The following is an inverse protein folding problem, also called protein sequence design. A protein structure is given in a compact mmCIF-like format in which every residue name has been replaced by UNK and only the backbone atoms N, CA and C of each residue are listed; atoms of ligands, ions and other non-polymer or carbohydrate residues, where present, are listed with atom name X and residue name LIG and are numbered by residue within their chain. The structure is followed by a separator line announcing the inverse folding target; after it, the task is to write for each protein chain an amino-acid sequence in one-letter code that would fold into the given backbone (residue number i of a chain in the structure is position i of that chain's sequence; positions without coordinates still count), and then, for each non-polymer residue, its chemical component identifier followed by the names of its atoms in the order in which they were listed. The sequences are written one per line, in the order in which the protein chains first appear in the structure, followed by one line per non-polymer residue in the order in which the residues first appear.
data_IF_431351793535
#
_entry.id   IF_431351793535
#
_cell.length_a   1.000
_cell.length_b   1.000
_cell.length_c   1.000
_cell.angle_alpha   90.00
_cell.angle_beta   90.00
_cell.angle_gamma   90.00
#
_symmetry.space_group_name_H-M   'P 1'
#
loop_
_entity.id
_entity.type
_entity.pdbx_description
1 polymer ?
#
# COMPACT_ATOMS: atom_id res chain seq x y z
N UNK A 1 -1.95 6.88 40.32
CA UNK A 1 -2.39 6.86 39.26
C UNK A 1 -1.79 7.61 37.97
N UNK A 2 -0.66 8.06 38.59
CA UNK A 2 0.34 8.84 37.43
C UNK A 2 1.26 7.98 36.77
N UNK A 3 1.58 7.00 37.58
CA UNK A 3 2.18 5.57 37.13
C UNK A 3 1.82 4.98 35.95
N UNK A 4 0.40 4.79 35.92
CA UNK A 4 -0.41 4.24 34.70
C UNK A 4 -0.45 4.89 33.63
N UNK A 5 -0.65 6.09 33.58
CA UNK A 5 -0.53 6.73 32.13
C UNK A 5 0.92 6.92 31.91
N UNK A 6 1.57 6.93 32.48
CA UNK A 6 3.22 6.88 31.69
C UNK A 6 3.60 5.72 31.15
N UNK A 7 3.37 4.78 31.51
CA UNK A 7 3.39 3.06 30.96
C UNK A 7 2.10 3.11 29.64
N UNK A 8 1.33 3.89 29.72
CA UNK A 8 0.27 3.32 28.81
C UNK A 8 0.36 4.44 27.53
N UNK A 9 1.17 5.61 27.73
CA UNK A 9 1.84 6.25 26.94
C UNK A 9 3.54 5.43 25.97
N UNK A 10 4.00 4.78 27.15
CA UNK A 10 5.33 4.54 26.45
C UNK A 10 4.92 3.45 25.56
N UNK A 11 4.16 2.70 25.73
CA UNK A 11 3.59 1.19 25.31
C UNK A 11 2.56 1.75 23.48
N UNK A 12 1.62 2.74 23.89
CA UNK A 12 1.43 3.22 22.51
C UNK A 12 2.30 3.94 21.47
N UNK A 13 3.61 4.59 21.88
CA UNK A 13 4.42 5.12 21.62
C UNK A 13 5.35 4.12 20.70
N UNK A 14 5.88 2.90 21.25
CA UNK A 14 6.10 1.67 20.90
C UNK A 14 5.80 0.65 19.73
N UNK A 15 4.56 0.86 20.36
CA UNK A 15 3.70 0.30 19.43
C UNK A 15 3.77 0.85 17.98
N UNK A 16 3.28 2.31 17.93
CA UNK A 16 3.56 2.69 16.67
C UNK A 16 4.99 2.60 16.01
N UNK A 17 6.01 2.83 16.79
CA UNK A 17 7.14 2.94 16.53
C UNK A 17 7.90 1.45 15.55
N UNK A 18 7.08 0.47 16.07
CA UNK A 18 7.23 -1.25 15.96
C UNK A 18 5.99 -0.80 14.41
N UNK A 19 4.95 -0.96 14.39
CA UNK A 19 4.13 -0.56 13.12
C UNK A 19 4.85 0.02 11.96
N UNK A 20 5.59 1.11 11.97
CA UNK A 20 5.85 1.99 11.21
C UNK A 20 6.93 1.41 11.12
N UNK A 21 8.43 0.81 11.33
CA UNK A 21 9.47 -0.13 11.18
C UNK A 21 9.29 -1.33 10.38
N UNK A 22 7.85 -2.08 10.71
CA UNK A 22 6.79 -2.98 9.91
C UNK A 22 6.71 -3.02 8.07
N UNK A 23 6.09 -1.63 8.63
CA UNK A 23 6.00 -1.11 7.17
C UNK A 23 6.91 -1.41 5.83
N UNK A 24 7.86 -0.90 5.97
CA UNK A 24 9.60 -0.80 4.95
C UNK A 24 10.47 -1.86 5.25
N UNK A 25 10.61 -2.44 6.18
CA UNK A 25 11.36 -3.02 6.02
C UNK A 25 11.35 -4.94 6.70
N UNK A 26 9.93 -5.11 6.41
CA UNK A 26 9.21 -6.41 7.08
C UNK A 26 8.76 -7.11 5.34
N UNK A 27 9.06 -8.08 5.63
CA UNK A 27 9.00 -8.87 3.97
C UNK A 27 9.11 -10.23 4.40
N UNK A 28 8.57 -11.06 3.22
CA UNK A 28 8.66 -12.43 3.70
C UNK A 28 6.59 -12.84 3.59
N UNK A 29 6.54 -13.82 4.05
CA UNK A 29 5.41 -14.30 3.69
C UNK A 29 4.17 -14.55 5.03
N UNK A 30 4.41 -13.70 5.77
CA UNK A 30 3.74 -13.43 7.36
C UNK A 30 3.08 -11.79 6.65
N UNK A 31 4.35 -11.19 6.10
CA UNK A 31 4.04 -10.13 5.52
C UNK A 31 2.18 -9.88 4.28
N UNK A 32 2.50 -11.05 3.65
CA UNK A 32 1.14 -11.14 2.73
C UNK A 32 -0.36 -10.99 2.96
N UNK A 33 0.26 -11.47 4.63
CA UNK A 33 -1.41 -11.69 6.01
C UNK A 33 -1.26 -10.43 6.11
N UNK A 34 -0.45 -9.54 6.44
CA UNK A 34 -0.53 -8.42 6.83
C UNK A 34 -1.40 -7.57 6.09
N UNK A 35 -1.46 -7.53 4.69
CA UNK A 35 -1.11 -6.68 3.85
C UNK A 35 -2.84 -6.63 3.15
N UNK A 36 -3.21 -7.36 3.97
CA UNK A 36 -4.61 -7.68 4.20
C UNK A 36 -5.39 -6.85 5.11
N UNK A 37 -4.77 -6.73 6.44
CA UNK A 37 -5.74 -6.23 7.43
C UNK A 37 -5.09 -4.46 7.24
N UNK A 38 -5.59 -3.68 7.68
CA UNK A 38 -5.28 -2.24 8.18
C UNK A 38 -4.57 -2.48 9.19
N UNK A 39 -3.04 -1.54 9.29
CA UNK A 39 -2.91 -0.56 8.59
C UNK A 39 -2.44 -0.57 7.27
N UNK A 40 -1.75 -1.86 7.29
CA UNK A 40 -0.55 -2.64 5.95
C UNK A 40 -1.81 -2.52 4.44
N UNK A 41 -2.72 -2.82 4.90
CA UNK A 41 -3.66 -2.34 3.09
C UNK A 41 -3.44 -1.18 2.54
N UNK A 42 -3.57 -0.32 3.31
CA UNK A 42 -3.54 1.37 3.42
C UNK A 42 -1.89 1.64 2.60
N UNK A 43 -1.15 0.98 3.38
CA UNK A 43 0.25 1.12 2.76
C UNK A 43 0.36 0.79 1.27
N UNK A 44 -0.27 -1.04 1.63
CA UNK A 44 -0.46 -1.35 -0.19
C UNK A 44 -0.42 -0.82 -1.23
N UNK A 45 -1.86 -0.28 -1.06
CA UNK A 45 -2.99 0.61 -1.55
C UNK A 45 -2.01 1.86 -2.11
N UNK A 46 -1.68 3.03 -1.25
CA UNK A 46 -0.91 4.11 -1.30
C UNK A 46 0.58 3.78 -2.57
N UNK A 47 1.32 2.55 -2.19
CA UNK A 47 2.10 2.61 -2.69
C UNK A 47 1.57 1.80 -3.86
N UNK A 48 0.98 1.47 -4.26
CA UNK A 48 0.17 0.50 -5.29
C UNK A 48 -0.20 1.64 -6.47
N UNK A 49 -1.13 2.67 -6.20
CA UNK A 49 -1.16 4.15 -6.61
C UNK A 49 0.08 4.47 -7.75
N UNK A 50 0.77 4.85 -6.40
CA UNK A 50 2.10 5.59 -7.08
C UNK A 50 2.94 4.40 -7.98
N UNK A 51 2.97 3.29 -8.17
CA UNK A 51 3.46 2.34 -8.95
C UNK A 51 3.26 2.80 -10.24
N UNK A 52 1.51 2.11 -10.33
CA UNK A 52 1.02 2.54 -11.80
C UNK A 52 1.03 3.71 -12.18
N UNK A 53 0.72 4.78 -11.35
CA UNK A 53 1.44 6.18 -12.35
C UNK A 53 2.37 6.44 -12.74
N UNK A 54 3.80 6.11 -12.08
CA UNK A 54 4.66 6.25 -12.05
C UNK A 54 5.22 5.20 -13.53
N UNK A 55 4.34 3.69 -13.64
CA UNK A 55 4.63 2.97 -14.69
C UNK A 55 4.45 3.58 -15.85
N UNK A 56 2.82 3.92 -15.81
CA UNK A 56 2.14 4.38 -17.26
C UNK A 56 2.62 5.84 -17.58
N UNK A 57 3.64 6.62 -16.64
CA UNK A 57 3.81 7.78 -16.93
C UNK A 57 5.26 7.93 -17.37
N UNK A 58 5.90 6.91 -17.26
CA UNK A 58 7.13 5.86 -17.90
C UNK A 58 6.68 5.50 -19.75
N UNK A 59 5.72 4.95 -19.42
CA UNK A 59 5.69 4.14 -20.82
C UNK A 59 5.05 4.93 -21.44
N UNK A 60 4.14 6.41 -21.14
CA UNK A 60 3.78 7.28 -22.18
C UNK A 60 4.63 8.19 -23.00
N UNK A 61 6.06 8.28 -22.39
CA UNK A 61 7.18 9.03 -23.13
C UNK A 61 7.79 7.84 -23.76
N UNK A 62 7.60 6.24 -24.22
CA UNK A 62 8.23 5.76 -24.63
C UNK A 62 9.41 4.67 -24.32
N UNK A 63 9.55 4.91 -22.75
CA UNK A 63 10.47 4.23 -21.61
C UNK A 63 10.03 2.92 -22.10
N UNK A 64 11.31 1.68 -22.43
CA UNK A 64 10.46 0.20 -22.13
C UNK A 64 10.50 -0.41 -20.94
N UNK A 65 8.72 -1.34 -20.47
CA UNK A 65 9.04 -1.89 -19.04
C UNK A 65 9.80 -1.77 -18.49
N UNK A 66 11.19 -2.87 -19.23
CA UNK A 66 11.79 -3.42 -18.22
C UNK A 66 12.79 -2.21 -17.84
N UNK A 67 13.08 -1.43 -18.61
CA UNK A 67 13.84 0.08 -18.44
C UNK A 67 12.81 1.05 -16.80
N UNK A 68 11.68 1.01 -17.37
CA UNK A 68 10.68 1.51 -16.24
C UNK A 68 10.95 1.07 -14.99
N UNK A 69 10.97 -0.21 -14.72
CA UNK A 69 10.87 -1.27 -13.43
C UNK A 69 11.99 -1.42 -12.86
N UNK A 70 13.02 -1.25 -14.14
CA UNK A 70 14.25 -1.12 -13.49
C UNK A 70 14.82 0.76 -12.74
N UNK A 71 14.05 1.77 -13.38
CA UNK A 71 13.97 2.70 -12.41
C UNK A 71 13.31 2.53 -10.84
N UNK A 72 12.54 1.72 -10.73
CA UNK A 72 11.05 1.92 -9.98
C UNK A 72 12.25 1.09 -8.75
N UNK A 73 12.79 -0.15 -9.32
CA UNK A 73 13.78 -0.84 -8.61
C UNK A 73 14.13 0.07 -7.54
N UNK A 74 15.16 0.58 -8.26
CA UNK A 74 16.14 1.53 -7.94
C UNK A 74 15.63 2.45 -6.90
N UNK A 75 14.51 3.36 -7.18
CA UNK A 75 13.80 3.98 -6.25
C UNK A 75 13.64 4.07 -4.96
N UNK A 76 13.38 2.50 -5.00
CA UNK A 76 12.90 1.99 -3.81
C UNK A 76 13.87 1.55 -2.69
N UNK A 77 15.18 1.61 -3.10
CA UNK A 77 15.94 1.27 -2.27
C UNK A 77 15.85 0.94 -0.73
N UNK A 78 15.98 1.94 0.00
CA UNK A 78 15.03 2.27 0.77
C UNK A 78 13.83 1.61 1.18
N UNK A 79 13.21 1.01 0.62
CA UNK A 79 11.89 0.28 0.85
C UNK A 79 11.74 -1.21 0.26
N UNK A 80 12.63 -1.78 1.30
CA UNK A 80 12.29 -3.54 1.29
C UNK A 80 11.68 -3.75 0.75
N UNK A 81 10.42 -3.83 1.61
CA UNK A 81 8.86 -4.44 0.78
C UNK A 81 8.52 -4.04 -0.43
N UNK A 82 8.82 -2.59 -1.30
CA UNK A 82 8.16 -2.44 -2.06
C UNK A 82 9.79 -3.01 -3.18
N UNK A 83 10.22 -2.89 -2.94
CA UNK A 83 11.65 -3.49 -3.70
C UNK A 83 11.58 -5.01 -4.06
N UNK A 84 11.07 -5.37 -3.40
CA UNK A 84 10.82 -7.10 -3.33
C UNK A 84 9.57 -7.43 -4.31
N UNK A 85 8.77 -6.38 -4.42
CA UNK A 85 7.91 -6.14 -5.26
C UNK A 85 7.69 -6.19 -6.52
N UNK A 86 8.30 -5.31 -6.52
CA UNK A 86 9.18 -4.76 -8.22
C UNK A 86 10.31 -5.55 -9.12
N UNK A 87 10.51 -6.44 -7.78
CA UNK A 87 11.85 -7.35 -8.55
C UNK A 87 11.02 -8.22 -8.80
N UNK A 88 10.28 -9.08 -8.28
CA UNK A 88 9.33 -10.14 -8.77
C UNK A 88 8.37 -9.79 -9.68
N UNK A 89 8.33 -8.95 -9.88
CA UNK A 89 7.34 -8.34 -11.06
C UNK A 89 8.47 -8.17 -12.32
N UNK A 90 9.83 -7.77 -12.40
CA UNK A 90 10.64 -7.46 -13.03
C UNK A 90 10.68 -8.66 -14.00
N UNK A 91 11.12 -9.60 -12.85
CA UNK A 91 11.52 -11.03 -13.27
C UNK A 91 10.95 -11.69 -14.20
N UNK A 92 9.53 -11.34 -14.38
CA UNK A 92 8.61 -12.18 -15.22
C UNK A 92 8.79 -11.19 -16.63
N UNK A 93 8.75 -10.08 -15.87
CA UNK A 93 8.97 -9.39 -17.21
C UNK A 93 9.90 -9.59 -18.31
N UNK A 94 10.80 -10.03 -17.80
CA UNK A 94 12.48 -10.09 -18.33
C UNK A 94 12.04 -11.62 -18.77
N UNK A 95 11.62 -12.23 -18.52
CA UNK A 95 11.31 -13.98 -19.02
C UNK A 95 10.29 -13.86 -20.49
N UNK A 96 9.71 -12.10 -21.04
CA UNK A 96 8.99 -12.22 -22.02
C UNK A 96 7.16 -12.19 -21.54
N UNK A 97 7.15 -11.88 -20.49
CA UNK A 97 5.44 -11.84 -19.79
C UNK A 97 5.18 -10.23 -19.79
N UNK A 98 4.15 -10.43 -20.36
CA UNK A 98 3.46 -8.95 -20.67
C UNK A 98 3.11 -8.25 -18.64
N UNK A 99 3.13 -7.18 -18.51
CA UNK A 99 2.82 -6.45 -17.16
C UNK A 99 2.16 -6.72 -16.40
N UNK A 100 0.67 -7.65 -16.87
CA UNK A 100 -0.32 -8.19 -16.26
C UNK A 100 -0.57 -9.40 -15.75
N UNK A 101 0.14 -9.97 -16.17
CA UNK A 101 0.70 -11.75 -16.12
C UNK A 101 1.61 -11.76 -15.03
N UNK A 102 3.04 -10.98 -15.40
CA UNK A 102 4.28 -10.61 -14.70
C UNK A 102 3.57 -10.24 -13.37
N UNK A 103 2.67 -9.61 -12.99
CA UNK A 103 2.25 -8.94 -11.60
C UNK A 103 1.28 -9.86 -10.72
N UNK A 104 0.60 -11.16 -11.79
CA UNK A 104 -0.21 -11.97 -11.29
C UNK A 104 0.56 -12.91 -10.86
N UNK A 105 1.49 -13.42 -11.13
CA UNK A 105 2.84 -14.56 -11.51
C UNK A 105 3.68 -14.24 -10.25
N UNK A 106 3.75 -12.91 -10.19
CA UNK A 106 4.98 -12.97 -8.49
C UNK A 106 4.24 -12.71 -7.34
N UNK A 107 2.99 -13.24 -7.55
CA UNK A 107 2.48 -13.56 -6.28
C UNK A 107 2.08 -12.77 -5.20
N UNK A 108 2.25 -11.52 -5.52
CA UNK A 108 2.09 -10.81 -4.46
C UNK A 108 1.00 -10.13 -4.30
N UNK A 109 0.29 -10.25 -5.07
CA UNK A 109 -1.11 -9.38 -5.10
C UNK A 109 -1.08 -8.14 -5.11
N UNK A 110 -0.21 -7.85 -5.85
CA UNK A 110 0.62 -6.00 -6.03
C UNK A 110 0.18 -5.29 -7.37
N UNK A 111 -0.33 -4.30 -7.57
CA UNK A 111 -0.81 -3.50 -6.51
C UNK A 111 -2.48 -3.71 -5.74
N UNK A 112 -2.93 -4.73 -6.45
CA UNK A 112 -3.99 -5.17 -5.96
C UNK A 112 -4.58 -6.07 -6.82
N UNK A 113 -5.17 -7.34 -5.95
CA UNK A 113 -5.96 -8.56 -6.85
C UNK A 113 -7.25 -7.73 -7.78
N UNK A 114 -7.56 -7.15 -7.42
CA UNK A 114 -8.71 -6.21 -8.38
C UNK A 114 -8.16 -5.57 -9.62
N UNK A 115 -7.37 -4.77 -9.31
CA UNK A 115 -6.39 -3.92 -10.49
C UNK A 115 -5.84 -5.21 -10.93
N UNK A 116 -4.84 -6.27 -11.04
CA UNK A 116 -4.28 -7.22 -11.88
C UNK A 116 -5.51 -8.02 -12.49
N UNK A 117 -6.38 -8.22 -12.36
CA UNK A 117 -7.72 -8.57 -12.73
C UNK A 117 -8.12 -8.05 -14.02
N UNK A 118 -8.41 -6.54 -13.93
CA UNK A 118 -8.64 -5.34 -14.44
C UNK A 118 -7.36 -5.40 -15.74
N UNK A 119 -6.22 -5.32 -15.51
CA UNK A 119 -5.33 -5.22 -16.31
C UNK A 119 -5.34 -6.83 -17.19
N UNK A 120 -5.41 -7.49 -16.43
CA UNK A 120 -5.38 -8.99 -17.63
C UNK A 120 -6.98 -9.15 -18.92
N UNK A 121 -7.64 -8.48 -18.20
CA UNK A 121 -8.75 -8.84 -19.29
C UNK A 121 -8.51 -7.24 -20.32
N UNK A 122 -7.98 -6.22 -19.80
CA UNK A 122 -7.36 -5.50 -20.83
C UNK A 122 -6.18 -5.70 -21.42
N UNK A 123 -5.61 -6.85 -21.37
CA UNK A 123 -3.97 -6.41 -21.91
C UNK A 123 -3.91 -7.47 -23.02
N UNK A 124 -5.19 -7.91 -23.57
CA UNK A 124 -5.25 -8.28 -25.11
C UNK A 124 -5.77 -6.68 -26.08
N UNK A 125 -5.73 -5.58 -25.59
CA UNK A 125 -6.29 -4.40 -26.50
C UNK A 125 -4.81 -3.74 -26.60
N UNK A 126 -4.15 -2.94 -27.78
CA UNK A 126 -3.45 -2.39 -28.12
C UNK A 126 -3.35 -0.90 -27.10
N UNK A 127 -4.23 -0.45 -26.46
CA UNK A 127 -4.52 0.80 -25.20
C UNK A 127 -3.80 0.00 -24.08
N UNK A 128 -3.49 -0.70 -23.75
CA UNK A 128 -2.68 -0.96 -22.09
C UNK A 128 -2.05 0.56 -21.65
N UNK A 129 -1.73 1.20 -21.90
CA UNK A 129 -0.84 2.03 -21.36
C UNK A 129 -1.92 3.05 -21.11
N UNK A 130 -2.87 3.55 -21.59
CA UNK A 130 -3.64 4.64 -21.64
C UNK A 130 -4.86 3.73 -20.26
N UNK A 131 -5.39 2.36 -20.60
CA UNK A 131 -6.00 2.27 -19.54
C UNK A 131 -5.27 2.14 -18.16
N UNK A 132 -4.21 2.10 -18.58
CA UNK A 132 -3.04 1.74 -17.07
C UNK A 132 -3.05 3.47 -16.41
N UNK A 133 -3.20 4.09 -17.53
CA UNK A 133 -2.90 5.72 -16.38
C UNK A 133 -4.86 5.75 -15.90
N UNK A 134 -5.66 5.76 -16.76
CA UNK A 134 -7.10 5.76 -16.23
C UNK A 134 -7.88 4.87 -14.73
N UNK A 135 -6.96 3.32 -14.93
CA UNK A 135 -6.89 2.90 -13.53
C UNK A 135 -6.43 3.16 -12.61
N UNK A 136 -4.89 4.21 -12.87
CA UNK A 136 -4.20 4.49 -12.12
C UNK A 136 -4.97 5.89 -11.41
N UNK A 137 -5.64 6.75 -12.30
CA UNK A 137 -6.84 7.78 -11.16
C UNK A 137 -7.91 7.08 -10.85
N UNK A 138 -8.59 6.23 -11.55
CA UNK A 138 -9.76 5.57 -10.85
C UNK A 138 -9.43 5.35 -9.09
N UNK A 139 -8.41 4.61 -9.08
CA UNK A 139 -7.92 3.88 -8.25
C UNK A 139 -7.15 5.29 -7.11
N UNK A 140 -6.97 6.03 -7.59
CA UNK A 140 -6.29 7.33 -6.79
C UNK A 140 -7.71 7.31 -5.75
N UNK A 141 -8.21 8.29 -7.13
CA UNK A 141 -9.64 8.67 -5.87
C UNK A 141 -10.14 7.39 -5.52
N UNK A 142 -10.12 5.83 -5.22
CA UNK A 142 -11.24 5.02 -4.52
C UNK A 142 -9.87 4.91 -3.14
N UNK A 143 -8.78 4.94 -3.63
CA UNK A 143 -7.84 4.92 -2.11
C UNK A 143 -7.98 6.26 -1.45
N UNK A 144 -8.06 7.27 -1.75
CA UNK A 144 -8.61 8.75 -1.37
C UNK A 144 -9.62 8.35 -0.54
N UNK A 145 -10.98 7.70 -0.89
CA UNK A 145 -12.12 7.79 -0.13
C UNK A 145 -11.97 6.83 0.83
N UNK A 146 -11.10 5.88 0.46
CA UNK A 146 -11.01 4.33 1.55
C UNK A 146 -10.01 5.22 2.44
N UNK A 147 -9.13 5.75 2.60
CA UNK A 147 -8.30 6.64 3.62
C UNK A 147 -9.20 7.71 4.63
N UNK A 148 -9.94 8.44 3.94
CA UNK A 148 -10.58 9.50 4.23
C UNK A 148 -12.02 8.57 5.62
N UNK A 149 -12.32 7.26 4.69
CA UNK A 149 -13.36 6.53 5.60
C UNK A 149 -12.56 6.34 6.86
N UNK A 150 -11.41 5.47 6.72
CA UNK A 150 -10.24 5.10 7.98
C UNK A 150 -10.33 6.37 8.80
N UNK A 151 -10.10 7.64 8.44
CA UNK A 151 -9.43 8.63 9.36
C UNK A 151 -10.67 9.33 10.28
N UNK A 152 -12.17 9.02 9.36
CA UNK A 152 -13.13 9.16 10.41
C UNK A 152 -12.95 8.37 11.41
N UNK A 153 -13.31 6.71 10.98
CA UNK A 153 -13.07 5.76 11.63
C UNK A 153 -12.22 6.24 13.32
N UNK A 154 -11.29 6.45 12.87
CA UNK A 154 -9.86 7.08 13.68
C UNK A 154 -10.55 7.27 14.87
N UNK A 155 -11.14 8.51 14.00
CA UNK A 155 -11.45 10.03 14.82
C UNK A 155 -12.57 9.51 15.61
N UNK A 156 -13.23 9.01 14.99
CA UNK A 156 -14.63 8.58 16.05
C UNK A 156 -14.19 7.72 17.47
N UNK A 157 -13.26 6.79 16.95
CA UNK A 157 -12.90 6.07 17.87
C UNK A 157 -11.90 6.69 18.88
N UNK A 158 -11.21 7.45 18.99
CA UNK A 158 -10.41 8.64 19.61
C UNK A 158 -11.43 9.57 20.36
N UNK A 159 -12.03 10.39 19.70
CA UNK A 159 -13.21 11.07 20.45
C UNK A 159 -13.86 10.06 21.34
N UNK A 160 -14.34 9.19 21.33
CA UNK A 160 -15.09 8.43 22.31
C UNK A 160 -14.27 8.15 23.18
N UNK A 161 -13.57 7.38 22.93
CA UNK A 161 -12.42 6.92 24.59
C UNK A 161 -11.74 8.37 25.18
N UNK A 162 -11.55 9.56 24.03
CA UNK A 162 -11.55 10.63 25.37
C UNK A 162 -12.97 11.28 25.71
N UNK A 163 -13.92 11.08 25.39
CA UNK A 163 -15.27 10.88 26.04
C UNK A 163 -15.43 10.51 27.46
N UNK A 164 -15.44 9.24 26.84
CA UNK A 164 -15.34 7.87 28.12
C UNK A 164 -14.31 8.40 29.29
N UNK A 165 -13.29 8.56 29.02
CA UNK A 165 -12.60 9.12 30.20
C UNK A 165 -12.19 10.40 30.64
N UNK A 166 -13.25 11.51 30.21
CA UNK A 166 -13.71 12.65 30.58
C UNK A 166 -14.78 12.17 31.69
N UNK A 167 -16.14 11.33 31.49
CA UNK A 167 -16.84 11.09 32.25
C UNK A 167 -16.24 10.09 33.45
N UNK A 168 -15.85 9.57 33.15
CA UNK A 168 -14.81 8.38 34.29
C UNK A 168 -14.21 9.56 35.76
N UNK A 169 -13.52 10.98 35.16
CA UNK A 169 -12.91 11.85 35.72
C UNK A 169 -14.03 12.23 36.57
N UNK A 170 -15.31 12.76 35.79
CA UNK A 170 -16.27 13.47 36.61
C UNK A 170 -16.88 12.58 37.69
N UNK A 171 -16.97 11.24 37.27
CA UNK A 171 -17.74 10.31 38.13
C UNK A 171 -17.10 9.80 39.67
N UNK A 172 -15.48 10.07 39.54
CA UNK A 172 -14.78 10.09 40.55
C UNK A 172 -14.66 11.35 41.58
N UNK A 173 -15.49 12.35 41.36
CA UNK A 173 -15.10 13.57 42.02
C UNK A 173 -16.62 13.60 43.29
#
# INVERSE_FOLDING_TARGET
FIGYGFWLCGTIFALTLLIRFSFSRYTGPGRRMLDKAPPWSLYQTLHGVNYLFSISSMLQINIPLSQALLRMEKGAEKNKWLKERIQAIRKHVLSGQNLATAMRNSGYDFPSRICINKLLLNSEREDSVATMALYADQWLEEAKKRVKRIGLIITGISGGFVFFFILNMISAI
#
